data_IF_884480709945
#
_entry.id   IF_884480709945
#
_cell.length_a   1.000
_cell.length_b   1.000
_cell.length_c   1.000
_cell.angle_alpha   90.00
_cell.angle_beta   90.00
_cell.angle_gamma   90.00
#
_symmetry.space_group_name_H-M   'P 1'
#
loop_
_entity.id
_entity.type
_entity.pdbx_description
1 polymer ?
#
# COMPACT_ATOMS: atom_id res chain seq x y z
N UNK A 1 -9.41 15.09 19.90
CA UNK A 1 -8.18 14.21 18.64
C UNK A 1 -6.96 15.51 19.28
N UNK A 2 -5.48 14.61 19.78
CA UNK A 2 -4.44 16.13 19.78
C UNK A 2 -3.85 16.72 18.93
N UNK A 3 -3.03 17.19 18.46
CA UNK A 3 -2.23 17.89 17.43
C UNK A 3 -1.95 17.01 16.42
N UNK A 4 -1.95 17.31 15.54
CA UNK A 4 -1.84 16.61 14.43
C UNK A 4 0.11 16.85 14.12
N UNK A 5 0.62 15.85 14.34
CA UNK A 5 2.26 15.24 13.87
C UNK A 5 2.82 15.39 12.04
N UNK A 6 1.94 14.78 11.55
CA UNK A 6 1.96 15.04 9.75
C UNK A 6 1.01 14.67 9.14
N UNK A 7 0.54 15.82 7.92
CA UNK A 7 -0.58 15.67 7.13
C UNK A 7 0.27 15.27 5.98
N UNK A 8 -0.20 13.85 5.12
CA UNK A 8 -0.23 13.06 3.89
C UNK A 8 -0.97 13.29 3.27
N UNK A 9 -1.14 12.81 1.45
CA UNK A 9 -2.28 12.29 0.96
C UNK A 9 -3.21 12.35 1.35
N UNK A 10 -3.90 10.85 1.68
CA UNK A 10 -4.52 10.03 2.44
C UNK A 10 -4.82 9.90 3.95
N UNK A 11 -3.94 10.21 4.57
CA UNK A 11 -3.77 9.96 6.54
C UNK A 11 -3.15 11.53 6.75
N UNK A 12 -3.89 11.65 8.30
CA UNK A 12 -3.40 12.11 9.19
C UNK A 12 -2.49 11.12 10.25
N UNK A 13 -1.77 11.89 10.75
CA UNK A 13 -1.08 11.50 11.74
C UNK A 13 -0.86 12.14 13.09
N UNK A 14 -1.15 11.49 14.39
CA UNK A 14 -1.50 12.46 15.76
C UNK A 14 -0.18 11.30 16.65
N UNK A 15 -0.19 11.86 17.68
CA UNK A 15 0.44 11.10 19.24
C UNK A 15 -0.67 10.01 18.97
N UNK A 16 0.35 9.00 19.65
CA UNK A 16 -0.61 7.66 19.70
C UNK A 16 -0.73 8.19 21.78
N UNK A 17 -0.41 6.45 22.47
CA UNK A 17 -1.37 6.57 23.36
C UNK A 17 -0.03 6.45 24.34
N UNK A 18 1.16 6.32 23.73
CA UNK A 18 2.39 6.49 24.67
C UNK A 18 4.10 7.14 23.89
N UNK A 19 5.06 7.21 24.20
CA UNK A 19 6.02 7.70 22.67
C UNK A 19 6.54 6.93 21.75
N UNK A 20 5.63 5.62 21.53
CA UNK A 20 6.42 3.95 20.82
C UNK A 20 4.84 3.91 19.97
N UNK A 21 4.01 5.07 19.94
CA UNK A 21 2.70 4.70 19.30
C UNK A 21 2.18 6.29 18.80
N UNK A 22 1.72 6.08 17.33
CA UNK A 22 1.04 7.12 16.85
C UNK A 22 -0.28 6.74 16.57
N UNK A 23 -1.10 7.57 16.17
CA UNK A 23 -2.69 7.45 15.62
C UNK A 23 -3.19 7.83 13.86
N UNK A 24 -2.90 6.99 13.63
CA UNK A 24 -2.81 7.23 12.04
C UNK A 24 -4.74 7.29 11.90
N UNK A 25 -5.03 8.30 11.12
CA UNK A 25 -6.52 8.26 10.49
C UNK A 25 -6.65 8.85 9.13
N UNK A 26 -7.67 7.53 8.13
CA UNK A 26 -7.44 7.55 6.55
C UNK A 26 -8.52 8.88 6.95
N UNK A 27 -8.21 9.50 5.34
CA UNK A 27 -9.12 10.78 4.72
C UNK A 27 -9.60 10.36 3.55
N UNK A 28 -10.88 11.06 3.82
CA UNK A 28 -11.58 10.58 1.87
C UNK A 28 -10.99 11.44 0.86
N UNK A 29 -9.71 12.34 0.98
CA UNK A 29 -9.30 12.49 -0.35
C UNK A 29 -8.87 11.87 -0.50
N UNK A 30 -8.99 11.47 -2.18
CA UNK A 30 -8.40 10.93 -3.14
C UNK A 30 -7.78 12.10 -4.21
N UNK A 31 -5.92 11.29 -4.57
CA UNK A 31 -5.33 12.25 -5.09
C UNK A 31 -4.72 11.56 -6.10
N UNK A 32 -4.44 12.01 -7.74
CA UNK A 32 -3.50 11.73 -8.55
C UNK A 32 -2.82 12.49 -9.43
N UNK A 33 -1.63 11.99 -10.09
CA UNK A 33 -0.88 12.83 -10.84
C UNK A 33 -0.24 13.41 -10.06
N UNK A 34 0.36 13.17 -9.09
CA UNK A 34 0.92 14.11 -8.13
C UNK A 34 0.48 15.25 -7.05
N UNK A 35 -0.66 14.89 -7.10
CA UNK A 35 -1.47 15.87 -6.49
C UNK A 35 -2.72 17.22 -7.95
N UNK A 36 -2.14 17.10 -8.89
CA UNK A 36 -2.72 17.80 -9.90
C UNK A 36 -4.14 17.59 -10.00
N UNK A 37 -4.67 16.33 -9.58
CA UNK A 37 -5.91 15.61 -9.93
C UNK A 37 -6.50 15.71 -8.18
N UNK A 38 -7.69 15.91 -7.70
CA UNK A 38 -7.99 15.91 -6.09
C UNK A 38 -9.52 15.56 -5.62
N UNK A 39 -10.07 15.05 -5.14
CA UNK A 39 -11.30 15.22 -5.13
C UNK A 39 -12.07 14.68 -3.46
N UNK A 40 -13.41 14.92 -2.96
CA UNK A 40 -13.06 14.27 -1.78
C UNK A 40 -14.08 13.12 -1.96
N UNK A 41 -13.98 12.26 -1.57
CA UNK A 41 -14.45 10.74 -2.05
C UNK A 41 -15.39 10.39 -0.55
N UNK A 42 -16.65 10.45 -0.21
CA UNK A 42 -16.79 10.32 0.77
C UNK A 42 -17.44 8.92 1.65
N UNK A 43 -16.36 8.45 2.30
CA UNK A 43 -16.17 7.20 2.62
C UNK A 43 -15.22 5.93 2.58
N UNK A 44 -14.39 6.73 1.62
CA UNK A 44 -12.70 6.22 1.16
C UNK A 44 -12.42 5.76 2.28
N UNK A 45 -11.79 6.54 3.18
CA UNK A 45 -11.24 6.68 4.21
C UNK A 45 -11.47 5.25 5.02
N UNK A 46 -12.55 4.88 5.16
CA UNK A 46 -13.74 4.46 5.92
C UNK A 46 -13.01 2.86 4.92
N UNK A 47 -13.67 2.73 3.88
CA UNK A 47 -13.16 1.55 3.22
C UNK A 47 -11.32 0.91 3.20
N UNK A 48 -10.66 2.21 3.05
CA UNK A 48 -9.30 1.69 3.36
C UNK A 48 -8.90 1.73 4.25
N UNK A 49 -9.36 2.05 5.52
CA UNK A 49 -9.19 1.73 6.91
C UNK A 49 -9.07 -0.08 7.09
N UNK A 50 -10.73 -0.15 6.41
CA UNK A 50 -11.09 -1.77 6.91
C UNK A 50 -10.46 -2.77 6.00
N UNK A 51 -10.58 -2.37 4.79
CA UNK A 51 -9.53 -3.26 4.10
C UNK A 51 -8.11 -3.56 4.67
N UNK A 52 -7.45 -2.31 4.81
CA UNK A 52 -5.80 -2.36 5.32
C UNK A 52 -5.83 -2.91 6.14
N UNK A 53 -6.79 -3.16 7.54
CA UNK A 53 -7.10 -3.61 8.75
C UNK A 53 -7.25 -5.12 8.52
N UNK A 54 -7.95 -5.99 7.76
CA UNK A 54 -7.88 -7.04 7.19
C UNK A 54 -6.59 -7.39 6.76
N UNK A 55 -5.88 -6.86 5.76
CA UNK A 55 -4.69 -7.34 5.23
C UNK A 55 -3.48 -7.19 6.16
N UNK A 56 -3.85 -6.20 7.12
CA UNK A 56 -2.15 -6.29 8.07
C UNK A 56 -2.51 -7.32 9.03
N UNK A 57 -3.47 -7.83 9.27
CA UNK A 57 -4.23 -9.10 10.39
C UNK A 57 -3.45 -9.93 9.53
N UNK A 58 -4.10 -10.27 8.32
CA UNK A 58 -3.76 -11.62 7.80
C UNK A 58 -2.44 -11.25 7.75
N UNK A 59 -1.88 -10.61 7.01
CA UNK A 59 0.27 -10.72 7.06
C UNK A 59 0.77 -10.73 8.31
N UNK A 60 -0.27 -10.49 9.67
CA UNK A 60 0.59 -10.75 10.88
C UNK A 60 0.52 -12.19 11.37
N UNK A 61 -0.70 -13.04 10.89
CA UNK A 61 -0.90 -14.28 11.05
C UNK A 61 -0.09 -15.03 10.57
N UNK A 62 -0.02 -14.41 9.24
CA UNK A 62 1.46 -15.28 8.37
C UNK A 62 2.56 -15.19 8.75
N UNK A 63 2.64 -14.15 9.92
CA UNK A 63 4.20 -14.13 10.49
C UNK A 63 4.94 -12.32 9.91
N UNK A 64 3.87 -12.07 9.28
CA UNK A 64 4.93 -10.60 8.92
C UNK A 64 4.89 -9.52 10.54
N UNK A 65 6.24 -8.99 10.48
CA UNK A 65 5.57 -8.05 10.96
C UNK A 65 5.52 -6.93 10.64
N UNK A 66 4.69 -6.32 11.64
CA UNK A 66 3.84 -5.36 10.82
C UNK A 66 3.42 -3.86 12.18
N UNK A 67 3.54 -2.57 11.86
CA UNK A 67 3.51 -1.68 12.74
C UNK A 67 1.70 -2.07 13.29
N UNK A 68 0.91 -2.56 12.83
CA UNK A 68 -0.17 -2.66 13.03
C UNK A 68 -0.22 -2.82 14.77
N UNK A 69 -0.99 -1.74 16.20
CA UNK A 69 -1.21 -2.48 17.18
C UNK A 69 -2.54 -2.81 17.36
N UNK A 70 -3.68 -1.86 17.09
CA UNK A 70 -5.09 -2.07 17.20
C UNK A 70 -5.56 -0.97 16.17
N UNK A 71 -7.05 -1.81 15.91
CA UNK A 71 -7.84 -0.70 15.40
C UNK A 71 -8.78 0.07 16.27
N UNK A 72 -9.05 1.55 16.14
CA UNK A 72 -9.50 1.90 17.30
C UNK A 72 -11.01 2.38 17.19
N UNK A 73 -11.22 2.62 15.57
CA UNK A 73 -12.51 3.67 15.21
C UNK A 73 -12.48 2.96 13.42
N UNK A 74 -13.63 3.24 12.57
CA UNK A 74 -13.92 2.99 11.32
C UNK A 74 -12.88 3.44 10.53
N UNK A 75 -12.00 4.68 10.80
CA UNK A 75 -11.21 5.14 10.22
C UNK A 75 -9.90 5.69 10.80
N UNK A 76 -9.41 4.89 11.89
CA UNK A 76 -8.38 5.40 12.32
C UNK A 76 -7.65 3.97 13.28
N UNK A 77 -6.68 3.93 13.26
CA UNK A 77 -5.60 2.79 14.10
C UNK A 77 -4.40 2.86 14.85
N UNK A 78 -4.46 2.77 15.91
CA UNK A 78 -2.56 2.90 16.38
C UNK A 78 -1.82 1.68 15.77
N UNK A 79 -1.13 2.60 15.88
CA UNK A 79 0.32 1.58 15.12
C UNK A 79 1.56 2.00 15.91
N UNK A 80 2.96 0.95 15.94
CA UNK A 80 3.85 1.16 16.33
C UNK A 80 4.50 2.50 15.69
N UNK A 81 4.90 3.71 16.43
CA UNK A 81 5.75 4.14 15.92
C UNK A 81 7.16 4.03 15.13
N UNK A 82 7.30 4.21 14.13
CA UNK A 82 8.51 3.63 13.42
C UNK A 82 9.25 4.49 12.37
N UNK A 83 10.80 5.01 12.40
CA UNK A 83 11.30 5.69 11.58
C UNK A 83 11.13 5.39 10.06
N UNK A 84 10.23 5.55 9.51
CA UNK A 84 10.17 5.95 7.83
C UNK A 84 11.43 5.64 7.31
N UNK A 85 11.58 4.59 6.73
CA UNK A 85 12.87 4.57 5.36
C UNK A 85 12.07 4.86 4.00
N UNK A 86 12.49 6.35 3.39
CA UNK A 86 11.71 6.69 2.50
C UNK A 86 12.12 5.81 0.94
N UNK A 87 12.19 4.84 1.19
CA UNK A 87 12.02 3.85 -0.02
C UNK A 87 10.21 3.59 -0.13
N UNK A 88 9.84 3.77 -1.12
CA UNK A 88 8.41 3.10 -1.95
C UNK A 88 9.09 1.58 -2.17
N UNK A 89 8.45 0.39 -1.75
CA UNK A 89 9.10 -0.60 -2.63
C UNK A 89 7.76 -1.44 -3.40
N UNK A 90 8.14 -1.66 -4.40
CA UNK A 90 6.52 -1.73 -5.43
C UNK A 90 6.90 -2.97 -6.26
N UNK A 91 6.10 -3.89 -5.60
CA UNK A 91 5.77 -5.27 -6.31
C UNK A 91 5.08 -5.88 -7.36
N UNK A 92 5.24 -6.22 -8.70
CA UNK A 92 5.16 -6.50 -9.94
C UNK A 92 4.33 -7.64 -10.45
N UNK A 93 3.61 -8.24 -10.33
CA UNK A 93 2.26 -9.61 -10.92
C UNK A 93 2.55 -9.29 -12.51
N UNK A 94 2.43 -8.49 -12.98
CA UNK A 94 1.64 -7.91 -14.47
C UNK A 94 2.40 -6.49 -14.73
N UNK A 95 2.78 -6.21 -16.04
CA UNK A 95 2.83 -5.00 -16.49
C UNK A 95 1.30 -3.96 -16.30
N UNK A 96 1.77 -2.99 -15.66
CA UNK A 96 0.75 -1.77 -15.47
C UNK A 96 0.92 -0.42 -14.91
N UNK A 97 0.20 0.48 -15.39
CA UNK A 97 0.56 1.60 -15.11
C UNK A 97 1.62 2.18 -15.32
N UNK A 98 2.89 2.54 -14.54
CA UNK A 98 4.12 3.66 -14.75
C UNK A 98 4.72 2.40 -15.50
N UNK A 99 4.65 1.07 -14.85
CA UNK A 99 5.66 0.41 -15.49
C UNK A 99 5.56 0.42 -17.31
N UNK A 100 4.71 -0.06 -17.50
CA UNK A 100 3.76 -0.64 -19.09
C UNK A 100 4.32 1.24 -20.11
N UNK A 101 4.02 2.04 -19.15
CA UNK A 101 4.39 3.43 -19.55
C UNK A 101 5.63 3.61 -20.00
N UNK A 102 6.20 3.17 -18.86
CA UNK A 102 8.10 3.37 -18.89
C UNK A 102 8.60 2.18 -20.07
N UNK A 103 8.43 0.97 -20.19
CA UNK A 103 8.92 -0.14 -20.90
C UNK A 103 8.19 -0.07 -22.24
N UNK A 104 7.38 0.64 -22.68
CA UNK A 104 6.54 0.43 -23.50
C UNK A 104 6.15 -0.86 -23.42
N UNK A 105 5.56 -1.81 -22.40
CA UNK A 105 5.06 -3.14 -22.46
C UNK A 105 3.53 -2.87 -22.31
N UNK A 106 2.20 -3.62 -23.52
CA UNK A 106 1.16 -3.53 -22.92
C UNK A 106 0.53 -3.78 -22.08
N UNK A 107 -0.18 -3.05 -21.25
CA UNK A 107 -1.06 -2.92 -20.10
C UNK A 107 -1.99 -4.53 -19.86
N UNK A 108 -1.64 -5.27 -18.59
CA UNK A 108 -2.09 -6.99 -18.42
C UNK A 108 -1.29 -7.84 -18.81
N UNK A 109 -0.06 -7.33 -19.57
CA UNK A 109 1.78 -8.43 -20.03
C UNK A 109 1.73 -9.53 -18.69
N UNK A 110 1.72 -10.54 -18.80
CA UNK A 110 2.29 -11.59 -17.72
C UNK A 110 4.07 -11.34 -18.09
N UNK A 111 4.49 -11.04 -16.80
CA UNK A 111 6.09 -10.90 -16.38
C UNK A 111 7.01 -12.09 -16.17
N UNK A 112 7.43 -12.56 -16.71
CA UNK A 112 8.20 -13.63 -16.70
C UNK A 112 9.09 -14.00 -15.28
N UNK A 113 8.57 -13.10 -14.12
CA UNK A 113 8.89 -13.37 -13.21
C UNK A 113 8.48 -11.87 -12.49
N UNK A 114 8.46 -12.30 -10.80
CA UNK A 114 7.25 -10.83 -9.89
C UNK A 114 9.04 -9.78 -10.11
N UNK A 115 8.50 -8.90 -10.54
CA UNK A 115 9.35 -7.56 -9.77
C UNK A 115 9.48 -6.74 -8.64
N UNK A 116 9.91 -6.56 -7.99
CA UNK A 116 10.23 -5.57 -7.32
C UNK A 116 11.47 -4.16 -7.27
N UNK A 117 10.80 -3.26 -7.60
CA UNK A 117 11.37 -1.98 -8.25
C UNK A 117 11.31 -1.35 -6.73
N UNK A 118 12.29 0.27 -6.65
CA UNK A 118 12.13 1.13 -5.88
C UNK A 118 11.78 2.56 -6.24
N UNK A 119 10.68 3.00 -5.44
CA UNK A 119 11.10 4.50 -5.85
C UNK A 119 11.43 5.72 -4.65
N UNK A 120 11.85 6.31 -4.77
CA UNK A 120 12.50 7.60 -3.63
C UNK A 120 11.04 8.15 -2.92
N UNK A 121 10.93 8.03 -1.95
CA UNK A 121 9.05 8.76 -1.29
C UNK A 121 9.78 10.15 -1.24
N UNK A 122 9.42 10.96 -2.33
CA UNK A 122 9.25 12.36 -2.53
C UNK A 122 8.60 12.71 -2.87
N UNK A 123 7.10 13.63 -2.03
CA UNK A 123 5.97 14.18 -3.44
C UNK A 123 7.13 15.08 -4.20
N UNK A 124 8.21 16.29 -3.75
CA UNK A 124 8.26 17.39 -4.65
C UNK A 124 9.10 16.62 -5.57
N UNK A 125 9.54 15.50 -5.70
CA UNK A 125 10.15 15.38 -6.98
C UNK A 125 9.67 14.23 -7.80
N UNK A 126 8.27 13.79 -7.44
CA UNK A 126 7.98 13.04 -8.39
C UNK A 126 8.02 11.39 -7.64
N UNK A 127 8.41 11.46 -6.88
CA UNK A 127 8.71 9.70 -6.25
C UNK A 127 9.07 9.14 -7.23
N UNK A 128 10.86 9.58 -7.80
CA UNK A 128 11.36 9.16 -8.83
C UNK A 128 12.02 7.83 -8.89
N UNK A 129 11.94 6.99 -9.56
CA UNK A 129 13.05 5.62 -9.55
C UNK A 129 14.00 5.65 -8.98
N UNK A 130 14.65 4.93 -8.08
CA UNK A 130 16.03 4.44 -7.55
C UNK A 130 15.99 3.13 -7.52
N UNK A 131 17.83 2.92 -7.47
CA UNK A 131 18.07 1.31 -7.52
C UNK A 131 18.76 1.32 -6.39
N UNK A 132 18.86 -0.11 -6.12
CA UNK A 132 19.75 -0.18 -4.40
C UNK A 132 21.42 0.51 -4.47
N UNK A 133 22.13 0.91 -5.23
CA UNK A 133 23.56 1.07 -5.32
C UNK A 133 22.86 3.06 -4.84
N UNK A 134 21.61 3.42 -5.43
CA UNK A 134 21.52 4.73 -5.47
C UNK A 134 21.07 5.01 -4.02
N UNK A 135 20.38 3.83 -3.26
CA UNK A 135 19.41 4.33 -1.96
C UNK A 135 20.64 3.88 -0.85
N UNK A 136 21.70 2.86 -1.19
CA UNK A 136 23.13 3.32 0.03
C UNK A 136 23.78 4.50 -0.16
N UNK A 137 23.86 4.46 -1.66
CA UNK A 137 24.93 5.37 -1.78
C UNK A 137 23.82 7.29 -0.82
N UNK A 138 22.80 7.17 -0.75
CA UNK A 138 22.06 8.43 -0.65
C UNK A 138 21.46 8.47 1.15
N UNK A 139 22.17 7.25 1.62
CA UNK A 139 22.10 6.83 2.93
C UNK A 139 20.70 6.64 3.11
N UNK A 140 19.82 6.15 2.56
CA UNK A 140 18.47 5.82 2.91
C UNK A 140 18.30 4.52 3.70
N UNK A 141 18.90 3.64 3.31
CA UNK A 141 18.83 1.91 3.74
C UNK A 141 20.06 1.42 3.63
N UNK A 142 20.95 1.08 4.66
CA UNK A 142 21.92 -0.16 4.41
C UNK A 142 21.54 -1.15 3.58
N UNK A 143 22.29 -1.94 3.02
CA UNK A 143 22.33 -2.88 1.98
C UNK A 143 21.72 -4.26 2.59
N UNK A 144 21.76 -4.75 4.06
CA UNK A 144 21.21 -5.52 4.69
C UNK A 144 19.88 -5.36 4.92
N UNK A 145 19.14 -4.20 4.88
CA UNK A 145 17.82 -3.78 5.16
C UNK A 145 17.18 -4.03 4.09
N UNK A 146 17.93 -3.23 2.85
CA UNK A 146 17.17 -3.19 1.35
C UNK A 146 17.28 -4.91 0.81
N UNK A 147 17.76 -5.66 1.80
CA UNK A 147 17.63 -7.61 1.30
C UNK A 147 16.69 -7.66 2.11
N UNK A 148 16.79 -7.56 3.47
CA UNK A 148 15.35 -7.64 4.27
C UNK A 148 13.71 -7.27 3.64
N UNK A 149 13.57 -6.10 2.90
CA UNK A 149 12.72 -5.53 2.90
C UNK A 149 12.26 -6.19 1.27
N UNK A 150 13.12 -6.89 0.73
CA UNK A 150 13.10 -7.34 -0.80
C UNK A 150 12.38 -8.65 -0.44
N UNK A 151 12.91 -9.24 0.56
CA UNK A 151 12.87 -10.59 0.89
C UNK A 151 11.23 -10.30 1.80
N UNK A 152 11.42 -9.95 2.51
CA UNK A 152 9.62 -9.42 3.00
C UNK A 152 8.77 -9.05 1.80
N UNK A 153 9.04 -7.71 1.03
CA UNK A 153 8.14 -7.36 -0.78
C UNK A 153 7.74 -8.92 -1.02
N UNK A 154 8.95 -9.91 -1.41
CA UNK A 154 8.68 -10.97 -2.26
C UNK A 154 7.18 -12.24 -1.59
N UNK A 155 7.86 -12.29 0.14
CA UNK A 155 6.67 -12.93 0.94
C UNK A 155 5.26 -12.38 1.30
N UNK A 156 5.76 -10.90 1.28
CA UNK A 156 3.99 -10.37 0.87
C UNK A 156 3.35 -10.91 -0.42
N UNK A 157 4.14 -10.47 -1.52
CA UNK A 157 3.62 -10.50 -2.20
C UNK A 157 2.86 -12.33 -2.45
N UNK A 158 4.09 -13.35 -2.45
CA UNK A 158 2.95 -14.98 -1.97
C UNK A 158 1.91 -15.12 -1.15
N UNK A 159 1.81 -14.37 -0.02
CA UNK A 159 0.52 -14.61 0.80
C UNK A 159 -0.46 -13.77 0.15
N UNK A 160 -0.56 -12.26 -0.27
CA UNK A 160 -1.39 -11.60 -0.81
C UNK A 160 -2.00 -12.06 -2.49
N UNK A 161 -1.10 -12.37 -3.01
CA UNK A 161 -1.65 -13.02 -4.19
C UNK A 161 -2.75 -14.21 -3.88
N UNK A 162 -2.25 -15.58 -3.08
CA UNK A 162 -2.76 -16.43 -2.61
C UNK A 162 -4.41 -15.69 -2.30
N UNK A 163 -4.58 -14.70 -1.38
CA UNK A 163 -5.26 -13.86 -0.71
C UNK A 163 -6.48 -13.48 -1.57
N UNK A 164 -5.90 -12.47 -2.53
CA UNK A 164 -6.48 -12.37 -3.79
C UNK A 164 -7.26 -13.27 -5.00
N UNK A 165 -6.26 -13.98 -5.21
CA UNK A 165 -6.96 -15.34 -5.86
C UNK A 165 -8.08 -15.70 -5.29
N UNK A 166 -8.07 -16.14 -3.78
CA UNK A 166 -9.56 -17.07 -3.09
C UNK A 166 -10.17 -15.69 -2.89
N UNK A 167 -10.46 -14.58 -3.05
CA UNK A 167 -11.10 -13.18 -3.57
C UNK A 167 -11.88 -13.14 -5.15
N UNK A 168 -11.00 -14.13 -5.83
CA UNK A 168 -11.63 -14.31 -7.55
C UNK A 168 -11.00 -12.29 -7.65
N UNK A 169 -9.88 -11.71 -7.25
CA UNK A 169 -9.04 -10.60 -7.48
C UNK A 169 -7.72 -11.33 -8.09
N UNK A 170 -7.08 -10.47 -9.28
CA UNK A 170 -5.78 -10.51 -9.57
C UNK A 170 -4.76 -9.65 -9.01
N UNK A 171 -3.83 -9.65 -8.19
CA UNK A 171 -3.07 -8.49 -7.47
C UNK A 171 -1.98 -8.36 -8.68
N UNK A 172 -2.61 -7.23 -9.23
CA UNK A 172 -1.25 -6.82 -10.81
C UNK A 172 -0.29 -6.29 -9.95
N UNK A 173 0.29 -5.15 -9.07
CA UNK A 173 0.74 -4.16 -8.57
C UNK A 173 0.55 -4.25 -7.46
N UNK A 174 1.54 -3.82 -6.42
CA UNK A 174 1.18 -2.96 -5.08
C UNK A 174 2.58 -2.55 -4.38
N UNK A 175 1.84 -1.53 -3.63
CA UNK A 175 3.39 -0.34 -3.11
C UNK A 175 3.35 -0.77 -1.31
N UNK A 176 4.50 -1.07 -0.92
CA UNK A 176 4.57 -1.14 0.78
C UNK A 176 5.67 0.07 1.16
N UNK A 177 4.96 0.11 2.30
CA UNK A 177 6.89 1.48 2.84
C UNK A 177 6.79 0.38 4.11
N UNK A 178 7.74 1.00 4.46
CA UNK A 178 8.87 -0.13 5.53
C UNK A 178 9.35 1.16 6.36
N UNK A 179 9.28 0.79 7.90
CA UNK A 179 10.14 1.37 8.92
C UNK A 179 10.77 0.80 9.80
N UNK A 180 11.97 1.84 10.92
CA UNK A 180 12.31 1.06 11.71
C UNK A 180 12.04 1.57 13.05
N UNK A 181 11.87 0.19 13.72
CA UNK A 181 11.79 0.49 14.98
C UNK A 181 11.98 -0.83 16.17
N UNK A 182 12.68 -0.32 17.43
CA UNK A 182 13.39 -1.38 18.34
C UNK A 182 14.16 -2.28 17.37
N UNK A 183 14.70 -1.76 16.56
CA UNK A 183 15.89 -2.65 15.80
C UNK A 183 15.34 -3.90 14.73
N UNK A 184 13.98 -3.70 14.44
CA UNK A 184 13.15 -4.34 13.46
C UNK A 184 13.06 -3.51 12.32
N UNK A 185 12.76 -4.47 10.97
CA UNK A 185 11.85 -3.59 10.14
C UNK A 185 10.76 -4.32 10.17
N UNK A 186 9.66 -3.16 10.19
CA UNK A 186 8.36 -3.23 10.29
C UNK A 186 7.48 -3.08 9.10
N UNK A 187 6.85 -3.60 7.78
CA UNK A 187 5.32 -3.31 7.13
C UNK A 187 4.97 -1.82 7.49
N UNK A 188 4.87 -1.15 7.22
CA UNK A 188 4.00 0.32 7.51
C UNK A 188 3.11 0.73 6.65
N UNK A 189 2.78 2.05 6.62
CA UNK A 189 1.87 2.60 6.06
C UNK A 189 0.52 2.13 5.63
N UNK A 190 0.05 1.79 4.83
CA UNK A 190 -1.25 1.03 4.33
C UNK A 190 -1.19 -0.35 3.18
N UNK A 191 -2.20 -1.04 2.85
CA UNK A 191 -2.72 -1.70 1.62
C UNK A 191 -3.70 -1.79 1.76
N UNK A 192 -4.02 -1.12 0.57
CA UNK A 192 -5.93 -0.91 0.03
C UNK A 192 -6.12 -1.00 -1.50
N UNK A 193 -6.82 -0.51 -2.29
CA UNK A 193 -6.96 0.03 -3.57
C UNK A 193 -6.68 0.96 -3.60
N UNK A 194 -6.05 2.22 -3.23
CA UNK A 194 -5.19 3.58 -3.37
C UNK A 194 -3.20 2.42 -3.72
N UNK A 195 -3.28 1.62 -3.01
CA UNK A 195 -2.03 1.15 -2.81
C UNK A 195 -1.56 -0.21 -3.84
N UNK A 196 -2.63 -0.74 -4.26
CA UNK A 196 -2.60 -1.96 -5.05
C UNK A 196 -3.57 -1.70 -6.51
N UNK A 197 -2.90 -2.20 -7.04
CA UNK A 197 -3.64 -2.56 -8.84
C UNK A 197 -4.85 -3.97 -8.32
N UNK A 198 -5.80 -3.76 -8.44
CA UNK A 198 -6.42 -4.85 -8.04
C UNK A 198 -7.37 -5.42 -9.27
N UNK A 199 -7.27 -6.62 -9.95
CA UNK A 199 -8.32 -6.50 -10.92
C UNK A 199 -9.81 -8.14 -11.36
N UNK A 200 -10.48 -7.46 -11.30
CA UNK A 200 -11.55 -8.73 -10.95
C UNK A 200 -11.00 -10.01 -12.82
N UNK A 201 -10.73 -11.09 -12.32
CA UNK A 201 -9.81 -12.22 -12.39
C UNK A 201 -10.88 -12.71 -14.07
N UNK A 202 -11.84 -12.28 -13.46
CA UNK A 202 -13.38 -13.19 -14.33
C UNK A 202 -13.20 -12.29 -15.92
N UNK A 203 -12.96 -10.79 -15.13
CA UNK A 203 -13.80 -9.92 -16.37
C UNK A 203 -12.05 -8.80 -16.97
N UNK A 204 -11.64 -8.30 -16.11
CA UNK A 204 -10.04 -7.68 -15.96
C UNK A 204 -10.94 -6.14 -15.49
N UNK A 205 -12.09 -5.93 -14.87
CA UNK A 205 -12.53 -5.03 -14.19
C UNK A 205 -11.86 -4.43 -13.16
N UNK A 206 -11.10 -2.82 -13.19
CA UNK A 206 -10.32 -2.59 -12.19
C UNK A 206 -11.04 -2.31 -10.95
N UNK A 207 -10.69 -3.03 -9.75
CA UNK A 207 -11.83 -2.55 -8.50
C UNK A 207 -10.58 -1.27 -7.62
N UNK A 208 -9.38 -0.84 -7.87
CA UNK A 208 -8.74 0.33 -7.42
C UNK A 208 -8.92 1.73 -7.87
N UNK A 209 -7.71 2.75 -7.48
CA UNK A 209 -7.83 3.84 -7.42
C UNK A 209 -7.21 4.21 -8.96
N UNK A 210 -6.75 3.46 -10.01
CA UNK A 210 -6.90 3.86 -11.46
C UNK A 210 -8.45 3.97 -11.90
N UNK A 211 -9.28 3.24 -11.11
CA UNK A 211 -10.86 3.87 -11.88
C UNK A 211 -11.01 5.52 -11.52
N UNK A 212 -10.12 5.92 -10.36
CA UNK A 212 -10.06 7.56 -10.73
C UNK A 212 -8.56 8.47 -11.29
N UNK A 213 -8.15 8.12 -11.75
CA UNK A 213 -6.98 7.94 -12.35
C UNK A 213 -7.65 8.59 -13.57
N UNK A 214 -8.20 7.33 -14.21
CA UNK A 214 -8.90 7.18 -16.00
C UNK A 214 -10.24 7.53 -15.39
N UNK A 215 -10.87 7.94 -14.48
CA UNK A 215 -12.11 8.35 -14.82
C UNK A 215 -13.65 7.69 -15.00
N UNK A 216 -13.08 6.18 -14.29
CA UNK A 216 -14.03 5.38 -15.07
C UNK A 216 -15.22 5.10 -14.45
N UNK A 217 -15.40 6.27 -13.44
CA UNK A 217 -16.39 5.69 -11.94
C UNK A 217 -16.80 4.91 -11.18
N UNK A 218 -17.18 4.78 -10.47
CA UNK A 218 -17.80 4.02 -9.66
C UNK A 218 -16.53 3.60 -8.81
N UNK A 219 -15.64 4.89 -8.27
CA UNK A 219 -14.54 4.40 -7.42
C UNK A 219 -14.92 3.67 -6.31
N UNK A 220 -15.47 4.09 -5.36
CA UNK A 220 -15.91 3.29 -3.99
C UNK A 220 -16.79 2.21 -4.21
N UNK A 221 -17.39 2.19 -5.51
CA UNK A 221 -18.19 0.35 -5.53
C UNK A 221 -16.91 -0.78 -5.99
N UNK A 222 -15.68 -0.23 -6.38
CA UNK A 222 -14.94 -0.80 -6.54
C UNK A 222 -13.95 -1.44 -4.96
N UNK A 223 -13.78 -0.33 -4.02
CA UNK A 223 -13.46 -0.56 -3.30
C UNK A 223 -14.42 -1.77 -2.29
N UNK A 224 -15.60 -1.31 -1.66
CA UNK A 224 -16.70 -2.13 -1.55
C UNK A 224 -16.55 -3.29 -2.23
N UNK A 225 -16.39 -3.55 -3.40
CA UNK A 225 -16.07 -4.90 -4.02
C UNK A 225 -15.21 -5.72 -3.34
N UNK A 226 -13.82 -4.93 -3.23
CA UNK A 226 -12.86 -5.73 -2.80
C UNK A 226 -12.96 -5.90 -1.44
N UNK A 227 -13.75 -4.79 -0.64
CA UNK A 227 -13.99 -5.45 1.01
C UNK A 227 -14.95 -6.73 0.89
N UNK A 228 -15.63 -6.59 0.29
CA UNK A 228 -17.06 -7.68 0.44
C UNK A 228 -16.25 -8.77 0.21
N UNK A 229 -15.47 -9.13 -0.67
CA UNK A 229 -15.06 -10.23 -1.29
C UNK A 229 -13.59 -10.58 -0.22
N UNK A 230 -12.95 -9.95 0.18
CA UNK A 230 -11.77 -9.97 1.42
C UNK A 230 -12.60 -10.95 2.68
N UNK A 231 -14.14 -9.98 3.02
CA UNK A 231 -14.82 -10.74 4.46
C UNK A 231 -15.10 -11.82 4.08
N UNK A 232 -15.66 -12.19 3.03
CA UNK A 232 -15.76 -13.59 2.36
C UNK A 232 -15.48 -14.70 2.20
N UNK A 233 -14.15 -14.11 2.15
CA UNK A 233 -12.23 -15.51 1.85
C UNK A 233 -12.12 -15.26 3.35
N UNK A 234 -12.49 -14.61 4.29
CA UNK A 234 -11.71 -14.47 6.23
C UNK A 234 -12.93 -14.89 6.90
N UNK A 235 -13.90 -15.29 6.18
CA UNK A 235 -15.05 -15.73 7.33
C UNK A 235 -15.07 -17.70 7.06
N UNK A 236 -13.96 -17.54 6.37
CA UNK A 236 -14.20 -19.29 6.07
C UNK A 236 -13.10 -20.04 6.77
#
# INVERSE_FOLDING_TARGET
MGEVLYEGKSKLVYRGEDENSILIRYKDTATAFNGEKKEELIGKGKLNAEISNIIFKYLAEKGIKTHLIKVVDDISVLVRKAEIIMVEVIVRNLAAGSFSKKYGVPEGTELRNTIVEFSLKSDALGDPMINESQITALGLAAKEELEEMTEQAFKINGILSDLFEEADIRLVDFKLEFGRAGGEILLCDEISPDSCRLWDISSGEKFDKDRFRRNLGNVLDGYKEVLRRLKNVRQK
#
